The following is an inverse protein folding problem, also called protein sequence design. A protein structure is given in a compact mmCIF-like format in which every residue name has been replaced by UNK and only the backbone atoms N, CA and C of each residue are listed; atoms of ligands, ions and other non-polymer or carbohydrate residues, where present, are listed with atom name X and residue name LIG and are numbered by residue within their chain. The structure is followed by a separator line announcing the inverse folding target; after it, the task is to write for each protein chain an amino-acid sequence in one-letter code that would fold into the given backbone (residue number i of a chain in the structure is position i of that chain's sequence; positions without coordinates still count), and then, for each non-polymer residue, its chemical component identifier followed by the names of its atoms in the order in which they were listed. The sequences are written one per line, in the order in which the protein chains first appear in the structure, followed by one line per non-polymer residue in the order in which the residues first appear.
data_IF_652040919520
#
_entry.id   IF_652040919520
#
_cell.length_a   1.000
_cell.length_b   1.000
_cell.length_c   1.000
_cell.angle_alpha   90.00
_cell.angle_beta   90.00
_cell.angle_gamma   90.00
#
_symmetry.space_group_name_H-M   'P 1'
#
loop_
_entity.id
_entity.type
_entity.pdbx_description
1 polymer ?
#
# COMPACT_ATOMS: atom_id res chain seq x y z
N UNK A 1 -15.41 -10.96 -48.59
CA UNK A 1 -15.70 -9.56 -48.09
C UNK A 1 -15.33 -9.79 -46.50
N UNK A 2 -14.11 -9.20 -46.28
CA UNK A 2 -13.57 -9.63 -44.62
C UNK A 2 -13.74 -8.17 -43.70
N UNK A 3 -14.37 -8.94 -43.52
CA UNK A 3 -15.24 -7.94 -41.55
C UNK A 3 -14.23 -7.69 -41.10
N UNK A 4 -14.01 -6.35 -41.03
CA UNK A 4 -13.04 -5.39 -40.09
C UNK A 4 -14.30 -4.89 -38.83
N UNK A 5 -14.10 -5.89 -38.25
CA UNK A 5 -14.21 -5.59 -36.71
C UNK A 5 -13.92 -4.16 -35.80
N UNK A 6 -12.39 -4.40 -35.85
CA UNK A 6 -11.84 -3.02 -35.34
C UNK A 6 -10.80 -2.19 -36.23
N UNK A 7 -11.25 -0.97 -37.29
CA UNK A 7 -10.64 -0.28 -37.85
C UNK A 7 -9.05 -0.20 -37.33
N UNK A 8 -8.94 0.39 -35.78
CA UNK A 8 -7.45 0.48 -35.11
C UNK A 8 -6.80 -0.61 -35.38
N UNK A 9 -7.00 -2.23 -35.23
CA UNK A 9 -6.29 -2.98 -34.98
C UNK A 9 -6.29 -4.12 -36.37
N UNK A 10 -7.40 -3.77 -37.35
CA UNK A 10 -7.68 -4.96 -38.41
C UNK A 10 -7.33 -4.44 -39.52
N UNK A 11 -6.86 -4.37 -40.74
CA UNK A 11 -7.09 -3.89 -42.19
C UNK A 11 -7.51 -5.04 -42.91
N UNK A 12 -8.40 -4.40 -44.19
CA UNK A 12 -8.83 -5.16 -44.93
C UNK A 12 -7.70 -6.09 -45.73
N UNK A 13 -8.25 -7.34 -46.34
CA UNK A 13 -7.10 -7.79 -47.12
C UNK A 13 -6.50 -6.64 -48.46
N UNK A 14 -7.94 -5.91 -49.20
CA UNK A 14 -7.52 -5.36 -50.12
C UNK A 14 -6.10 -4.09 -49.77
N UNK A 15 -6.35 -3.41 -48.87
CA UNK A 15 -5.73 -2.43 -48.19
C UNK A 15 -4.33 -3.40 -47.91
N UNK A 16 -3.99 -4.11 -47.60
CA UNK A 16 -3.32 -4.68 -47.10
C UNK A 16 -2.29 -5.24 -47.92
N UNK A 17 -2.57 -5.88 -49.26
CA UNK A 17 -2.20 -6.26 -50.46
C UNK A 17 -1.41 -4.90 -51.26
N UNK A 18 -2.33 -3.94 -51.06
CA UNK A 18 -1.29 -2.66 -50.97
C UNK A 18 0.28 -2.03 -50.94
N UNK A 19 -0.07 -2.75 -49.37
CA UNK A 19 0.97 -2.36 -48.53
C UNK A 19 2.37 -3.55 -48.60
N UNK A 20 1.49 -4.98 -49.05
CA UNK A 20 2.30 -5.99 -49.23
C UNK A 20 1.48 -6.84 -50.25
N UNK A 21 2.11 -7.26 -51.24
CA UNK A 21 1.42 -8.06 -52.39
C UNK A 21 1.54 -9.64 -51.88
N UNK A 22 1.59 -10.04 -50.92
CA UNK A 22 1.98 -11.62 -50.41
C UNK A 22 0.79 -11.53 -49.10
N UNK A 23 0.39 -10.18 -48.78
CA UNK A 23 -0.43 -10.88 -47.05
C UNK A 23 -1.66 -11.46 -47.80
N UNK A 24 -1.59 -12.35 -46.46
CA UNK A 24 -2.99 -13.27 -46.58
C UNK A 24 -3.30 -13.47 -45.28
N UNK A 25 -4.79 -13.81 -44.87
CA UNK A 25 -5.70 -13.20 -43.60
C UNK A 25 -5.11 -14.08 -42.82
N UNK A 26 -4.98 -13.01 -41.72
CA UNK A 26 -4.21 -13.73 -40.61
C UNK A 26 -3.18 -13.08 -40.32
N UNK A 27 -2.44 -12.36 -40.70
CA UNK A 27 -0.94 -12.43 -41.22
C UNK A 27 -0.89 -10.60 -40.55
N UNK A 28 -0.02 -10.01 -39.46
CA UNK A 28 0.80 -9.60 -38.88
C UNK A 28 1.05 -8.33 -39.97
N UNK A 29 0.30 -6.81 -40.32
CA UNK A 29 1.48 -5.97 -41.35
C UNK A 29 1.98 -5.07 -40.63
N UNK A 30 2.88 -4.44 -40.02
CA UNK A 30 3.37 -3.07 -39.60
C UNK A 30 2.82 -1.90 -41.24
N UNK A 31 1.84 -1.13 -40.61
CA UNK A 31 1.48 -0.08 -41.03
C UNK A 31 2.56 1.17 -40.41
N UNK A 32 3.24 1.85 -41.72
CA UNK A 32 3.71 3.16 -41.16
C UNK A 32 3.24 4.26 -40.93
N UNK A 33 2.36 4.69 -40.14
CA UNK A 33 1.10 5.95 -40.00
C UNK A 33 2.09 7.04 -39.96
N UNK A 34 2.32 7.85 -41.16
CA UNK A 34 2.61 8.77 -41.02
C UNK A 34 2.21 9.60 -39.93
N UNK A 35 2.65 10.38 -38.85
CA UNK A 35 1.80 11.58 -38.07
C UNK A 35 1.77 13.13 -38.92
N UNK A 36 0.49 12.58 -39.58
CA UNK A 36 0.05 14.19 -39.34
C UNK A 36 0.12 14.63 -38.13
N UNK A 37 0.66 16.27 -38.36
CA UNK A 37 0.56 17.14 -37.55
C UNK A 37 -0.71 17.36 -36.49
N UNK A 38 -0.26 16.36 -35.21
CA UNK A 38 -0.94 16.17 -33.70
C UNK A 38 -1.16 17.83 -33.59
N UNK A 39 -2.44 18.22 -34.02
CA UNK A 39 -2.94 19.26 -33.49
C UNK A 39 -2.19 19.69 -31.64
N UNK A 40 -1.89 21.14 -31.83
CA UNK A 40 -1.20 21.40 -30.05
C UNK A 40 -2.18 20.35 -29.09
N UNK A 41 -3.65 21.04 -29.14
CA UNK A 41 -4.00 20.72 -28.73
C UNK A 41 -4.35 18.55 -28.41
N UNK A 42 -4.16 18.16 -29.22
CA UNK A 42 -4.48 16.80 -29.23
C UNK A 42 -3.09 15.97 -28.41
N UNK A 43 -1.85 16.87 -28.79
CA UNK A 43 -1.00 16.47 -28.10
C UNK A 43 -0.85 16.78 -26.61
N UNK A 44 -1.23 18.06 -25.42
CA UNK A 44 -1.60 18.27 -24.62
C UNK A 44 -2.49 17.04 -23.98
N UNK A 45 -3.45 17.07 -24.60
CA UNK A 45 -4.75 16.00 -23.72
C UNK A 45 -3.83 14.34 -23.55
N UNK A 46 -3.32 14.22 -24.81
CA UNK A 46 -2.15 12.74 -25.03
C UNK A 46 -1.17 12.93 -23.69
N UNK A 47 -0.40 14.08 -24.09
CA UNK A 47 0.30 14.34 -22.41
C UNK A 47 -0.38 13.75 -21.01
N UNK A 48 -1.47 14.85 -21.18
CA UNK A 48 -2.21 14.31 -20.01
C UNK A 48 -3.05 13.25 -19.31
N UNK A 49 -3.38 12.38 -20.75
CA UNK A 49 -3.72 10.77 -20.47
C UNK A 49 -2.58 9.85 -19.75
N UNK A 50 -1.50 10.37 -20.60
CA UNK A 50 -0.13 9.75 -20.23
C UNK A 50 0.21 9.83 -18.65
N UNK A 51 0.28 11.03 -18.31
CA UNK A 51 0.86 11.22 -17.03
C UNK A 51 -0.52 10.91 -15.84
N UNK A 52 -1.51 10.63 -16.03
CA UNK A 52 -2.97 10.62 -15.41
C UNK A 52 -2.43 8.76 -15.18
N UNK A 53 -2.65 7.71 -16.23
CA UNK A 53 -2.09 6.37 -16.02
C UNK A 53 -1.24 6.04 -15.64
N UNK A 54 0.06 6.82 -15.75
CA UNK A 54 1.39 6.41 -14.65
C UNK A 54 0.65 6.69 -13.59
N UNK A 55 0.36 7.85 -12.71
CA UNK A 55 0.08 8.56 -11.55
C UNK A 55 -1.34 7.32 -10.89
N UNK A 56 -2.24 6.86 -11.69
CA UNK A 56 -2.64 5.27 -11.27
C UNK A 56 -1.99 4.42 -10.86
N UNK A 57 -0.79 4.15 -11.73
CA UNK A 57 -0.52 2.47 -11.86
C UNK A 57 0.30 3.03 -10.74
N UNK A 58 1.18 4.12 -10.57
CA UNK A 58 1.79 4.22 -8.98
C UNK A 58 1.35 3.88 -7.93
N UNK A 59 -0.32 4.80 -7.53
CA UNK A 59 -1.21 4.25 -7.01
C UNK A 59 -1.44 3.12 -6.27
N UNK A 60 -1.87 2.46 -7.43
CA UNK A 60 -2.17 1.29 -7.43
C UNK A 60 -0.46 0.21 -6.50
N UNK A 61 0.41 0.52 -6.83
CA UNK A 61 1.83 -0.08 -6.71
C UNK A 61 1.40 0.37 -4.89
N UNK A 62 1.66 1.28 -4.52
CA UNK A 62 1.79 1.87 -3.55
C UNK A 62 0.70 1.21 -2.52
N UNK A 63 -0.47 1.05 -3.01
CA UNK A 63 -1.87 0.28 -2.50
C UNK A 63 -1.27 -0.90 -2.21
N UNK A 64 -1.13 -1.50 -3.19
CA UNK A 64 -0.54 -2.95 -2.82
C UNK A 64 0.47 -3.46 -2.26
N UNK A 65 1.01 -2.59 -1.97
CA UNK A 65 2.36 -2.34 -0.78
C UNK A 65 2.42 -2.77 0.33
N UNK A 66 1.15 -1.27 0.46
CA UNK A 66 0.77 -1.39 2.43
C UNK A 66 -0.19 -2.42 2.15
N UNK A 67 -0.99 -2.58 1.66
CA UNK A 67 -2.15 -3.87 1.83
C UNK A 67 -1.10 -5.10 2.19
N UNK A 68 -0.43 -5.50 1.52
CA UNK A 68 0.68 -6.31 2.25
C UNK A 68 1.24 -6.42 3.65
N UNK A 69 0.84 -4.89 3.93
CA UNK A 69 1.53 -4.80 5.41
C UNK A 69 0.37 -4.31 6.54
N UNK A 70 -1.03 -4.45 6.11
CA UNK A 70 -2.43 -4.62 6.52
C UNK A 70 -2.33 -5.41 7.86
N UNK A 71 -2.79 -4.73 9.10
CA UNK A 71 -2.42 -5.66 10.63
C UNK A 71 -0.66 -5.86 11.04
N UNK A 72 -0.10 -4.84 10.71
CA UNK A 72 1.58 -5.10 10.72
C UNK A 72 1.85 -3.81 11.85
N UNK A 73 3.15 -3.89 12.09
CA UNK A 73 3.85 -2.46 12.88
C UNK A 73 4.86 -1.79 11.80
N UNK A 74 4.91 -0.70 11.39
CA UNK A 74 5.15 -0.36 10.47
C UNK A 74 6.29 1.31 11.57
N UNK A 75 7.03 1.60 11.31
CA UNK A 75 8.48 2.65 12.04
C UNK A 75 7.60 3.79 10.64
N UNK A 76 7.15 5.08 11.56
CA UNK A 76 7.04 5.97 10.31
C UNK A 76 7.40 7.30 11.21
N UNK A 77 7.89 8.47 10.24
CA UNK A 77 8.13 10.06 10.78
C UNK A 77 7.16 10.22 10.63
N UNK A 78 6.71 11.19 11.77
CA UNK A 78 6.10 12.23 12.11
C UNK A 78 6.18 13.28 11.31
N UNK A 79 5.01 14.07 10.53
CA UNK A 79 4.91 14.97 9.37
C UNK A 79 4.85 16.55 10.22
N UNK A 80 3.48 16.10 10.69
CA UNK A 80 2.68 17.72 10.92
C UNK A 80 1.33 17.25 11.90
N UNK A 81 1.02 18.03 12.34
CA UNK A 81 -0.60 17.81 12.55
C UNK A 81 -1.80 18.73 11.91
N UNK A 82 -2.34 17.72 11.83
CA UNK A 82 -3.41 18.43 10.71
C UNK A 82 -5.08 18.07 11.58
N UNK A 83 -5.18 19.56 12.23
CA UNK A 83 -6.13 19.64 13.10
C UNK A 83 -5.72 19.08 14.36
N UNK A 84 -6.63 17.84 14.15
CA UNK A 84 -6.34 16.61 15.37
C UNK A 84 -5.65 15.57 15.64
N UNK A 85 -5.27 15.54 13.85
CA UNK A 85 -4.79 14.12 13.42
C UNK A 85 -3.38 14.45 13.38
N UNK A 86 -3.01 13.13 13.50
CA UNK A 86 -1.25 13.63 13.41
C UNK A 86 -1.02 12.78 11.40
N UNK A 87 -0.24 13.51 10.71
CA UNK A 87 0.51 12.70 9.72
C UNK A 87 1.26 12.26 9.19
N UNK A 88 1.41 11.05 9.39
CA UNK A 88 3.34 9.91 9.42
C UNK A 88 3.72 9.65 8.17
N UNK A 89 4.43 10.06 8.22
CA UNK A 89 5.45 9.78 7.09
C UNK A 89 6.09 8.52 6.81
N UNK A 90 5.38 7.45 6.15
CA UNK A 90 5.77 5.58 6.22
C UNK A 90 6.89 5.36 4.50
N UNK A 91 7.51 6.48 4.10
CA UNK A 91 8.31 6.65 3.26
C UNK A 91 7.72 7.00 1.84
N UNK A 92 6.92 6.02 1.38
CA UNK A 92 6.26 6.25 0.32
C UNK A 92 4.90 6.66 0.23
N UNK A 93 4.00 6.17 0.98
CA UNK A 93 2.93 7.10 1.39
C UNK A 93 2.69 7.85 2.76
N UNK A 94 1.70 8.82 2.84
CA UNK A 94 1.47 9.67 4.33
C UNK A 94 0.51 8.35 4.74
N UNK A 95 0.57 8.30 6.16
CA UNK A 95 -0.60 7.78 6.93
C UNK A 95 -1.65 8.75 7.76
N UNK A 96 -2.61 8.52 8.27
CA UNK A 96 -3.36 9.86 9.10
C UNK A 96 -3.45 8.52 10.28
N UNK A 97 -3.09 9.28 11.15
CA UNK A 97 -3.29 8.70 12.98
C UNK A 97 -4.49 9.73 13.25
N UNK A 98 -5.35 9.22 13.44
CA UNK A 98 -6.73 9.96 14.34
C UNK A 98 -6.77 9.94 15.58
N UNK A 99 -7.57 11.18 16.15
CA UNK A 99 -7.45 11.60 17.38
C UNK A 99 -7.98 10.43 17.73
N UNK A 100 -8.98 9.33 17.71
CA UNK A 100 -9.39 8.57 18.15
C UNK A 100 -8.57 7.50 18.39
N UNK A 101 -7.30 6.96 17.70
CA UNK A 101 -6.27 6.39 17.22
C UNK A 101 -4.92 6.46 18.43
N UNK A 102 -5.10 7.83 18.54
CA UNK A 102 -4.03 8.36 19.29
C UNK A 102 -4.10 8.37 21.06
N UNK A 103 -3.05 7.71 21.84
CA UNK A 103 -2.60 7.34 23.30
C UNK A 103 -3.00 8.90 23.89
N UNK A 104 -3.98 8.91 25.13
CA UNK A 104 -3.89 10.21 25.48
C UNK A 104 -2.51 10.47 26.11
N UNK A 105 -2.36 11.87 26.21
CA UNK A 105 -0.85 12.21 26.68
C UNK A 105 0.58 11.95 25.88
N UNK A 106 0.43 11.40 24.68
CA UNK A 106 1.24 11.30 24.06
C UNK A 106 1.25 12.63 23.29
N UNK A 107 2.77 13.09 23.06
CA UNK A 107 2.42 14.42 22.32
C UNK A 107 4.21 14.42 21.23
N UNK A 108 3.98 14.48 19.82
CA UNK A 108 5.01 13.86 19.31
C UNK A 108 5.35 15.34 18.85
N UNK A 109 6.81 15.43 18.03
CA UNK A 109 7.62 16.02 17.78
C UNK A 109 7.65 15.88 15.94
N UNK A 110 7.27 17.12 15.53
CA UNK A 110 7.97 16.64 13.91
C UNK A 110 8.93 16.41 13.92
N UNK A 111 9.21 15.32 12.60
CA UNK A 111 10.19 14.55 12.50
C UNK A 111 10.86 13.11 13.37
N UNK A 112 10.00 13.08 14.21
CA UNK A 112 10.12 12.22 15.53
C UNK A 112 9.42 10.36 14.64
N UNK A 113 10.94 9.67 14.78
CA UNK A 113 9.78 7.99 14.40
C UNK A 113 9.23 7.52 15.54
N UNK A 114 7.87 7.00 14.99
CA UNK A 114 7.51 6.31 16.17
C UNK A 114 7.02 4.63 14.99
N UNK A 115 7.07 4.07 15.99
CA UNK A 115 6.33 2.79 15.91
C UNK A 115 4.56 2.92 15.61
N UNK A 116 4.31 2.61 14.11
CA UNK A 116 2.41 2.41 14.72
C UNK A 116 1.93 1.19 13.90
N UNK A 117 0.69 0.72 14.04
CA UNK A 117 -0.04 -0.34 13.64
C UNK A 117 -0.77 0.18 12.74
N UNK A 118 -0.65 -0.07 11.12
CA UNK A 118 -1.68 0.02 10.04
C UNK A 118 -3.04 -0.97 10.64
N UNK A 119 -4.46 -0.44 10.46
CA UNK A 119 -5.49 -1.13 10.67
C UNK A 119 -6.00 -1.28 9.92
N UNK A 120 -6.05 -0.35 8.44
CA UNK A 120 -6.83 -0.58 7.47
C UNK A 120 -6.13 0.36 6.25
N UNK A 121 -6.09 -0.33 5.46
CA UNK A 121 -5.57 0.44 3.88
C UNK A 121 -6.61 0.39 2.94
N UNK A 122 -7.19 1.82 2.79
CA UNK A 122 -8.48 2.32 1.57
C UNK A 122 -7.68 2.36 0.19
N UNK A 123 -8.72 2.32 -1.19
CA UNK A 123 -8.26 2.55 -2.47
C UNK A 123 -8.87 4.01 -1.95
N UNK A 124 -8.48 4.94 -2.29
CA UNK A 124 -9.17 5.88 -2.85
C UNK A 124 -9.38 6.77 -4.35
N UNK A 125 -10.07 7.36 -4.80
CA UNK A 125 -9.83 8.44 -6.31
C UNK A 125 -8.65 9.34 -6.20
N UNK A 126 -8.20 9.77 -4.81
CA UNK A 126 -7.42 10.70 -4.47
C UNK A 126 -5.70 9.93 -3.99
N UNK A 127 -5.94 8.84 -4.18
CA UNK A 127 -4.83 7.72 -3.57
C UNK A 127 -5.10 6.76 -2.42
N UNK A 128 -4.13 5.92 -1.95
CA UNK A 128 -4.31 4.80 -0.91
C UNK A 128 -4.22 6.13 0.43
N UNK A 129 -5.39 5.46 1.40
CA UNK A 129 -5.58 5.83 2.43
C UNK A 129 -5.09 4.70 3.50
N UNK A 130 -4.21 5.45 4.05
CA UNK A 130 -3.69 4.21 5.47
C UNK A 130 -4.21 5.36 6.37
N UNK A 131 -4.96 4.22 7.31
CA UNK A 131 -4.97 4.67 8.85
C UNK A 131 -4.54 3.74 9.69
N UNK A 132 -3.83 4.52 10.66
CA UNK A 132 -3.33 4.02 11.93
C UNK A 132 -3.25 3.69 12.83
N UNK A 133 -2.98 3.35 14.12
CA UNK A 133 -3.10 3.12 15.15
C UNK A 133 -1.89 3.30 16.33
N UNK A 134 -2.04 3.94 17.25
CA UNK A 134 -1.16 3.47 18.39
C UNK A 134 -1.90 2.95 19.79
N UNK A 135 -3.24 3.05 19.74
CA UNK A 135 -4.36 2.32 20.88
C UNK A 135 -4.83 0.81 20.61
N UNK A 136 -4.05 0.48 19.21
CA UNK A 136 -5.10 -0.95 18.67
C UNK A 136 -3.38 -1.51 19.83
N UNK A 137 -4.37 -2.97 20.77
CA UNK A 137 -4.26 -3.98 21.31
C UNK A 137 -3.02 -4.80 20.46
N UNK A 138 -3.19 -4.99 19.13
CA UNK A 138 -2.29 -5.82 18.22
C UNK A 138 -0.93 -4.70 18.14
N UNK A 139 -0.84 -3.56 18.25
CA UNK A 139 0.55 -2.89 18.51
C UNK A 139 1.60 -3.50 19.64
N UNK A 140 0.92 -3.83 20.58
CA UNK A 140 1.54 -4.19 21.74
C UNK A 140 2.33 -5.82 21.35
N UNK A 141 0.84 -6.96 20.99
CA UNK A 141 1.45 -8.06 20.55
C UNK A 141 2.59 -8.04 19.61
N UNK A 142 2.76 -7.32 18.08
CA UNK A 142 3.83 -7.25 17.34
C UNK A 142 5.44 -6.50 17.84
N UNK A 143 4.41 -5.71 18.74
CA UNK A 143 6.36 -5.11 19.59
C UNK A 143 6.75 -6.83 19.99
N UNK A 144 5.91 -7.26 21.14
CA UNK A 144 6.41 -8.50 21.46
C UNK A 144 7.05 -9.06 20.76
N UNK A 145 6.22 -9.43 19.76
CA UNK A 145 6.77 -10.51 18.64
C UNK A 145 7.93 -10.01 18.32
N UNK A 146 8.56 -9.08 18.25
CA UNK A 146 9.81 -7.82 17.61
C UNK A 146 10.83 -8.39 18.05
N UNK A 147 10.41 -7.97 19.94
CA UNK A 147 11.87 -8.46 20.98
C UNK A 147 11.81 -9.37 21.63
N UNK A 148 10.66 -10.04 21.98
CA UNK A 148 11.31 -11.07 22.60
C UNK A 148 11.39 -12.28 21.85
N UNK A 149 12.39 -12.58 21.84
CA UNK A 149 12.64 -13.80 21.21
C UNK A 149 11.92 -15.25 21.49
N UNK A 150 11.60 -15.15 22.63
CA UNK A 150 10.60 -16.50 23.00
C UNK A 150 9.61 -16.25 22.43
N UNK A 151 9.13 -15.27 22.01
CA UNK A 151 7.95 -15.25 21.12
C UNK A 151 8.08 -15.93 19.76
N UNK A 152 8.80 -14.99 19.77
CA UNK A 152 9.30 -14.73 17.74
C UNK A 152 9.61 -16.45 17.25
N UNK A 153 10.32 -17.10 18.23
CA UNK A 153 10.49 -18.59 17.63
C UNK A 153 9.45 -19.23 18.00
N UNK A 154 8.15 -19.20 18.98
CA UNK A 154 6.87 -19.58 19.22
C UNK A 154 7.11 -20.54 20.48
N UNK A 155 8.25 -20.77 21.22
CA UNK A 155 8.13 -20.99 22.70
C UNK A 155 7.29 -20.42 23.44
N UNK A 156 7.10 -19.13 23.36
CA UNK A 156 6.08 -18.67 24.20
C UNK A 156 4.74 -18.16 23.04
N UNK A 157 3.85 -18.36 23.51
CA UNK A 157 2.26 -17.75 22.78
C UNK A 157 1.71 -16.79 23.37
N UNK A 158 1.20 -15.44 23.02
CA UNK A 158 0.52 -14.65 23.84
C UNK A 158 -1.20 -15.25 23.19
N UNK A 159 -2.05 -15.53 24.16
CA UNK A 159 -3.38 -16.15 24.28
C UNK A 159 -3.73 -15.15 24.12
N UNK A 160 -3.98 -13.99 24.84
CA UNK A 160 -4.64 -12.46 25.13
C UNK A 160 -3.88 -11.67 25.64
N UNK A 161 -4.78 -10.39 25.54
CA UNK A 161 -4.03 -9.13 25.68
C UNK A 161 -5.26 -8.09 25.88
N UNK A 162 -5.27 -7.75 27.18
CA UNK A 162 -6.43 -6.33 27.79
C UNK A 162 -5.72 -5.34 27.70
N UNK A 163 -5.76 -4.36 26.73
CA UNK A 163 -5.36 -2.93 26.87
C UNK A 163 -6.10 -1.70 26.91
N UNK A 164 -5.56 -1.04 28.04
CA UNK A 164 -5.89 0.23 28.45
C UNK A 164 -5.14 1.60 28.11
N UNK A 165 -5.15 1.72 26.72
CA UNK A 165 -4.05 2.68 25.87
C UNK A 165 -3.18 3.85 27.03
N UNK A 166 -1.79 4.21 26.42
CA UNK A 166 -1.77 5.14 28.01
C UNK A 166 -1.69 5.19 29.23
N UNK A 167 -2.08 3.79 29.84
CA UNK A 167 -2.55 3.24 31.24
C UNK A 167 -1.46 2.12 31.20
N UNK A 168 -2.21 1.27 30.94
CA UNK A 168 -1.72 -0.32 31.21
C UNK A 168 -2.29 -1.10 30.10
N UNK A 169 -1.56 -2.74 30.48
CA UNK A 169 -1.66 -3.57 29.15
C UNK A 169 -1.47 -4.63 29.98
N UNK A 170 -2.81 -5.87 29.61
CA UNK A 170 -2.30 -7.20 30.41
C UNK A 170 -2.18 -8.21 29.90
N UNK A 171 -1.39 -8.91 29.53
CA UNK A 171 -1.34 -9.91 28.52
C UNK A 171 -0.91 -11.34 29.22
N UNK A 172 -1.92 -12.18 28.62
CA UNK A 172 -1.78 -13.62 29.31
C UNK A 172 -0.95 -14.50 28.33
N UNK A 173 0.14 -14.99 28.60
CA UNK A 173 1.35 -15.98 27.86
C UNK A 173 0.91 -17.04 28.66
N UNK A 174 1.50 -17.80 27.22
CA UNK A 174 1.93 -19.44 27.63
C UNK A 174 2.79 -19.73 27.05
N UNK A 175 3.47 -20.57 27.77
CA UNK A 175 4.92 -21.89 27.11
C UNK A 175 4.43 -22.48 26.73
N UNK A 176 4.86 -23.03 25.52
CA UNK A 176 4.90 -24.85 25.32
C UNK A 176 5.90 -24.98 25.65
N UNK A 177 7.22 -25.03 26.27
CA UNK A 177 8.10 -25.51 26.99
C UNK A 177 7.97 -25.79 28.42
N UNK A 178 8.15 -26.44 29.30
CA UNK A 178 7.95 -26.46 30.75
C UNK A 178 9.31 -26.18 31.28
N UNK A 179 10.48 -26.35 30.63
CA UNK A 179 11.89 -25.18 31.36
C UNK A 179 11.65 -24.06 30.91
N UNK A 180 10.81 -23.52 29.95
CA UNK A 180 11.05 -21.75 29.82
C UNK A 180 10.25 -20.95 30.54
N UNK A 181 9.99 -19.86 31.56
CA UNK A 181 9.16 -19.26 32.24
C UNK A 181 8.45 -17.74 31.19
N UNK A 182 7.08 -18.55 30.83
CA UNK A 182 6.74 -17.83 29.35
C UNK A 182 6.59 -16.06 30.62
N UNK A 183 6.52 -15.60 31.63
CA UNK A 183 6.41 -14.68 32.25
C UNK A 183 8.09 -14.08 32.49
N UNK A 184 8.81 -14.59 32.88
CA UNK A 184 10.21 -14.30 32.77
C UNK A 184 10.80 -13.78 31.37
N UNK A 185 10.45 -14.41 30.04
CA UNK A 185 10.79 -14.32 28.83
C UNK A 185 9.84 -12.76 28.35
N UNK A 186 9.20 -12.29 29.19
CA UNK A 186 8.55 -11.35 28.53
C UNK A 186 8.86 -9.93 29.35
N UNK A 187 9.35 -10.12 30.47
CA UNK A 187 10.15 -9.28 31.77
C UNK A 187 10.91 -8.93 31.58
N UNK A 188 12.10 -9.42 30.83
CA UNK A 188 13.34 -9.57 31.13
C UNK A 188 13.82 -9.31 32.40
#
# INVERSE_FOLDING_TARGET
KDDVEDDCLQIALEDAQEISKKAQVGDMIHVEIKSKEFGRIATQNAKNVILQKIREEERSVIYNQYYEKEKDVVTGVVQRYVGKNISINLGKADAMLTENEQVKGEVFKPTERIKVYIVEVKNTPKGPRINVSRTHPELVKRLFESEVTEIKDGTVEIKSIAREAGSRTKIAVWSNNPNVDAVGACVG
#
